data_IF_083654948704
#
_entry.id   IF_083654948704
#
_cell.length_a   1.000
_cell.length_b   1.000
_cell.length_c   1.000
_cell.angle_alpha   90.00
_cell.angle_beta   90.00
_cell.angle_gamma   90.00
#
_symmetry.space_group_name_H-M   'P 1'
#
loop_
_entity.id
_entity.type
_entity.pdbx_description
1 polymer ?
#
# COMPACT_ATOMS: atom_id res chain seq x y z
N UNK A 1 -9.78 -15.75 6.69
CA UNK A 1 -10.66 -14.65 7.60
C UNK A 1 -11.34 -15.23 8.52
N UNK A 2 -11.64 -16.15 8.63
CA UNK A 2 -12.89 -16.60 10.04
C UNK A 2 -11.82 -16.48 11.52
N UNK A 3 -10.87 -17.27 11.01
CA UNK A 3 -9.81 -17.30 11.85
C UNK A 3 -9.13 -15.83 12.83
N UNK A 4 -9.26 -14.99 11.81
CA UNK A 4 -9.19 -13.55 12.53
C UNK A 4 -10.46 -13.02 13.19
N UNK A 5 -11.49 -13.04 12.49
CA UNK A 5 -12.79 -12.79 13.69
C UNK A 5 -12.83 -13.30 14.60
N UNK A 6 -12.67 -14.97 14.71
CA UNK A 6 -13.00 -15.42 15.97
C UNK A 6 -12.05 -15.12 17.38
N UNK A 7 -10.32 -14.91 16.41
CA UNK A 7 -9.80 -14.39 17.61
C UNK A 7 -10.05 -12.90 17.91
N UNK A 8 -10.25 -12.16 17.37
CA UNK A 8 -10.83 -10.83 18.26
C UNK A 8 -11.19 -10.48 18.89
N UNK A 9 -12.82 -11.38 18.66
CA UNK A 9 -14.14 -12.14 19.30
C UNK A 9 -13.61 -12.42 20.31
N UNK A 10 -12.60 -13.36 20.64
CA UNK A 10 -12.06 -14.47 21.87
C UNK A 10 -11.51 -13.01 22.52
N UNK A 11 -10.00 -12.08 22.57
CA UNK A 11 -9.75 -11.15 22.72
C UNK A 11 -10.55 -10.30 23.64
N UNK A 12 -11.60 -9.90 22.69
CA UNK A 12 -12.64 -8.66 23.39
C UNK A 12 -13.45 -9.20 24.29
N UNK A 13 -13.87 -10.94 24.65
CA UNK A 13 -14.39 -11.40 25.55
C UNK A 13 -13.12 -11.63 26.97
N UNK A 14 -11.84 -11.90 26.54
CA UNK A 14 -11.04 -12.15 27.67
C UNK A 14 -10.71 -11.11 28.45
N UNK A 15 -10.38 -9.79 27.88
CA UNK A 15 -9.85 -8.50 28.15
C UNK A 15 -8.84 -8.39 28.51
N UNK A 16 -7.95 -9.39 27.72
CA UNK A 16 -6.42 -9.69 28.17
C UNK A 16 -5.43 -9.61 26.67
N UNK A 17 -4.25 -9.16 26.93
CA UNK A 17 -3.09 -8.97 25.67
C UNK A 17 -2.57 -10.48 26.04
N UNK A 18 -2.77 -11.02 24.61
CA UNK A 18 -1.80 -12.18 24.43
C UNK A 18 -0.02 -12.14 24.19
N UNK A 19 0.85 -13.25 24.91
CA UNK A 19 1.94 -12.44 24.39
C UNK A 19 1.74 -13.26 22.78
N UNK A 20 2.51 -13.01 22.31
CA UNK A 20 2.58 -12.88 20.62
C UNK A 20 3.55 -14.49 19.90
N UNK A 21 4.58 -14.47 20.98
CA UNK A 21 5.29 -15.75 20.87
C UNK A 21 4.87 -16.86 21.41
N UNK A 22 3.09 -17.26 21.65
CA UNK A 22 2.53 -18.20 21.66
C UNK A 22 1.40 -17.83 21.57
N UNK A 23 1.18 -16.79 20.45
CA UNK A 23 -0.37 -16.22 19.77
C UNK A 23 -0.47 -17.37 18.74
N UNK A 24 -1.21 -18.48 18.14
CA UNK A 24 -1.29 -18.87 16.63
C UNK A 24 -1.34 -17.99 15.81
N UNK A 25 -2.11 -16.85 16.32
CA UNK A 25 -2.74 -15.70 15.64
C UNK A 25 -1.09 -15.36 14.82
N UNK A 26 -0.18 -14.69 15.66
CA UNK A 26 0.94 -14.27 15.27
C UNK A 26 1.48 -15.09 14.34
N UNK A 27 1.68 -16.33 14.75
CA UNK A 27 2.30 -17.62 13.31
C UNK A 27 1.54 -17.33 11.90
N UNK A 28 -0.09 -17.70 12.18
CA UNK A 28 -0.44 -17.24 10.66
C UNK A 28 -0.36 -16.16 10.07
N UNK A 29 0.14 -14.75 10.78
CA UNK A 29 0.08 -13.75 10.03
C UNK A 29 1.75 -13.92 9.24
N UNK A 30 2.39 -13.88 10.06
CA UNK A 30 3.67 -14.13 9.38
C UNK A 30 3.65 -15.32 8.28
N UNK A 31 2.89 -16.43 8.30
CA UNK A 31 3.34 -17.35 7.54
C UNK A 31 2.77 -17.15 6.20
N UNK A 32 1.56 -16.39 6.31
CA UNK A 32 0.64 -15.82 5.19
C UNK A 32 1.79 -14.50 4.58
N UNK A 33 2.38 -13.65 5.38
CA UNK A 33 3.08 -12.80 4.87
C UNK A 33 4.61 -13.29 4.28
N UNK A 34 4.83 -14.71 4.37
CA UNK A 34 6.02 -15.19 4.24
C UNK A 34 6.72 -14.29 3.18
N UNK A 35 5.87 -14.83 1.57
CA UNK A 35 6.57 -14.38 0.70
C UNK A 35 6.61 -12.87 0.56
N UNK A 36 6.21 -11.94 0.78
CA UNK A 36 6.16 -10.34 1.12
C UNK A 36 7.66 -9.96 2.00
N UNK A 37 7.47 -10.98 3.05
CA UNK A 37 8.69 -10.35 4.27
C UNK A 37 9.88 -10.58 3.99
N UNK A 38 10.22 -11.91 2.95
CA UNK A 38 11.21 -12.49 1.68
C UNK A 38 11.75 -11.04 0.81
N UNK A 39 10.26 -10.57 -0.10
CA UNK A 39 11.12 -9.40 -0.24
C UNK A 39 11.45 -8.05 0.39
N UNK A 40 11.11 -8.13 0.94
CA UNK A 40 11.24 -6.52 2.55
C UNK A 40 12.54 -7.05 3.29
N UNK A 41 13.10 -8.34 3.12
CA UNK A 41 14.58 -8.65 4.28
C UNK A 41 15.51 -8.65 2.70
N UNK A 42 15.23 -8.71 1.87
CA UNK A 42 16.13 -8.50 1.04
C UNK A 42 16.45 -6.91 0.63
N UNK A 43 15.29 -6.15 0.35
CA UNK A 43 15.56 -4.54 0.54
C UNK A 43 15.97 -4.39 1.79
N UNK A 44 15.97 -4.61 3.02
CA UNK A 44 16.74 -4.33 4.68
C UNK A 44 18.29 -5.06 4.29
N UNK A 45 18.20 -5.68 3.60
CA UNK A 45 19.34 -6.88 3.82
C UNK A 45 20.63 -5.44 2.82
N UNK A 46 19.88 -5.29 1.27
CA UNK A 46 20.61 -4.34 0.95
C UNK A 46 21.20 -3.13 1.57
N UNK A 47 19.99 -2.63 2.16
CA UNK A 47 20.18 -1.19 2.87
C UNK A 47 21.63 -1.25 4.11
N UNK A 48 21.83 -2.50 4.73
CA UNK A 48 22.40 -2.60 5.54
C UNK A 48 24.08 -2.77 4.82
N UNK A 49 23.93 -3.62 3.71
CA UNK A 49 25.67 -3.57 2.38
C UNK A 49 25.65 -2.37 2.46
N UNK A 50 24.86 -1.27 2.03
CA UNK A 50 25.24 0.16 2.13
C UNK A 50 26.06 0.98 2.69
N UNK A 51 25.53 0.66 4.39
CA UNK A 51 25.96 0.89 5.69
C UNK A 51 27.67 0.63 5.64
N UNK A 52 28.10 -0.95 4.82
CA UNK A 52 29.59 -0.53 4.61
C UNK A 52 30.38 -1.01 6.13
N UNK A 53 29.83 -0.81 7.36
CA UNK A 53 30.68 -1.34 8.68
C UNK A 53 29.99 -1.91 9.75
N UNK A 54 31.05 -2.40 9.93
CA UNK A 54 30.87 -3.46 11.32
C UNK A 54 30.36 -2.39 12.83
N UNK A 55 29.11 -2.52 13.47
CA UNK A 55 28.79 -1.70 14.71
C UNK A 55 29.66 -2.37 15.44
N UNK A 56 30.78 -1.68 15.95
CA UNK A 56 31.16 -1.01 16.95
C UNK A 56 31.17 -1.15 18.32
N UNK A 57 30.92 -1.76 18.99
CA UNK A 57 29.79 -1.50 20.44
C UNK A 57 30.70 -0.85 21.64
N UNK A 58 32.45 -0.37 21.25
CA UNK A 58 33.07 0.44 22.51
C UNK A 58 32.75 2.23 22.27
N UNK A 59 32.61 2.06 23.30
CA UNK A 59 32.53 3.48 23.90
C UNK A 59 31.28 3.92 23.50
N UNK A 60 30.64 3.35 23.74
CA UNK A 60 28.79 3.79 23.06
C UNK A 60 28.20 3.97 24.34
N UNK A 61 27.02 4.63 24.62
CA UNK A 61 25.68 4.96 25.72
C UNK A 61 24.96 3.68 25.26
N UNK A 62 24.30 3.44 27.28
CA UNK A 62 23.56 2.15 27.23
C UNK A 62 22.39 2.22 26.06
N UNK A 63 21.89 3.25 25.81
CA UNK A 63 20.31 3.51 24.74
C UNK A 63 21.44 3.03 23.17
N UNK A 64 22.60 3.59 23.01
CA UNK A 64 23.04 3.19 21.74
C UNK A 64 23.89 1.10 21.49
N UNK A 65 24.12 1.25 23.00
CA UNK A 65 24.05 -0.27 22.76
C UNK A 65 22.93 -1.31 22.70
N UNK A 66 22.24 -0.58 22.75
CA UNK A 66 20.69 -1.07 23.19
C UNK A 66 20.36 -1.53 21.82
N UNK A 67 20.62 -0.14 20.73
CA UNK A 67 20.21 -0.39 19.47
C UNK A 67 20.87 -1.09 18.63
N UNK A 68 22.39 -1.14 18.96
CA UNK A 68 23.28 -1.29 18.26
C UNK A 68 22.98 -3.18 18.18
N UNK A 69 22.81 -3.75 19.40
CA UNK A 69 22.44 -5.63 19.53
C UNK A 69 21.06 -5.65 18.39
N UNK A 70 20.07 -4.89 18.79
CA UNK A 70 19.08 -4.97 17.56
C UNK A 70 19.52 -4.93 16.47
N UNK A 71 19.96 -4.21 15.80
CA UNK A 71 20.34 -3.35 14.74
C UNK A 71 21.06 -5.05 13.99
N UNK A 72 22.58 -5.12 15.01
CA UNK A 72 23.49 -6.79 14.94
C UNK A 72 22.14 -7.88 14.25
N UNK A 73 21.45 -7.95 15.12
CA UNK A 73 20.42 -9.01 14.92
C UNK A 73 19.62 -8.89 13.91
N UNK A 74 19.00 -7.97 13.69
CA UNK A 74 18.23 -7.71 12.14
C UNK A 74 19.13 -7.81 11.05
N UNK A 75 20.50 -7.07 11.16
CA UNK A 75 21.27 -7.68 9.94
C UNK A 75 22.24 -9.00 10.12
N UNK A 76 22.31 -9.80 11.03
CA UNK A 76 22.87 -11.02 10.94
C UNK A 76 21.66 -12.22 10.09
N UNK A 77 19.91 -11.55 10.48
CA UNK A 77 18.95 -12.71 10.09
C UNK A 77 18.84 -11.75 8.52
N UNK A 78 19.47 -10.64 8.30
CA UNK A 78 19.23 -10.18 6.78
C UNK A 78 20.21 -11.43 5.65
N UNK A 79 21.44 -11.68 6.30
CA UNK A 79 22.41 -12.02 5.70
C UNK A 79 22.71 -13.65 5.56
N UNK A 80 21.87 -14.33 6.83
CA UNK A 80 21.68 -15.87 7.00
C UNK A 80 20.97 -16.68 6.08
N UNK A 81 20.91 -17.48 5.44
CA UNK A 81 20.18 -18.32 4.83
C UNK A 81 19.21 -18.91 5.51
N UNK A 82 17.81 -18.58 4.90
CA UNK A 82 16.93 -19.18 5.46
C UNK A 82 17.01 -20.87 5.65
N UNK A 83 16.48 -20.82 6.99
CA UNK A 83 16.55 -22.31 7.30
C UNK A 83 15.25 -22.64 6.74
N UNK A 84 15.65 -24.35 6.60
CA UNK A 84 15.13 -25.53 5.75
C UNK A 84 13.77 -25.85 6.55
N UNK A 85 13.76 -25.46 7.96
CA UNK A 85 12.91 -25.80 9.03
C UNK A 85 11.39 -24.72 9.12
N UNK A 86 10.16 -25.06 8.75
CA UNK A 86 9.59 -24.03 8.72
C UNK A 86 9.21 -23.16 9.70
N UNK A 87 9.05 -24.04 10.91
CA UNK A 87 8.78 -23.63 12.14
C UNK A 87 9.83 -22.61 12.78
N UNK A 88 11.08 -22.93 12.98
CA UNK A 88 12.00 -22.24 12.94
C UNK A 88 12.29 -20.89 11.79
N UNK A 89 12.16 -21.12 10.70
CA UNK A 89 12.01 -19.72 9.86
C UNK A 89 10.99 -18.93 10.54
N UNK A 90 9.56 -19.26 11.21
CA UNK A 90 8.69 -18.46 11.25
C UNK A 90 8.73 -17.71 12.37
N UNK A 91 9.33 -18.95 13.58
CA UNK A 91 10.18 -18.35 14.86
C UNK A 91 11.51 -17.23 14.81
N UNK A 92 11.66 -17.19 13.87
CA UNK A 92 12.68 -15.90 13.49
C UNK A 92 12.31 -15.04 12.66
N UNK A 93 11.54 -15.14 11.78
CA UNK A 93 10.51 -14.07 11.18
C UNK A 93 9.93 -13.26 12.25
N UNK A 94 9.19 -13.73 12.83
CA UNK A 94 8.42 -13.56 14.34
C UNK A 94 9.37 -12.48 15.28
N UNK A 95 10.75 -12.92 15.40
CA UNK A 95 11.56 -12.02 16.37
C UNK A 95 12.62 -11.31 15.67
N UNK A 96 12.71 -11.52 14.43
CA UNK A 96 13.13 -10.19 13.99
C UNK A 96 12.39 -8.78 13.38
N UNK A 97 10.80 -9.49 13.06
CA UNK A 97 9.69 -8.37 12.58
C UNK A 97 9.37 -7.60 14.37
N UNK A 98 9.56 -7.87 15.38
CA UNK A 98 9.11 -7.90 16.53
C UNK A 98 10.30 -6.53 16.67
N UNK A 99 11.57 -6.61 16.75
CA UNK A 99 12.84 -6.41 17.16
C UNK A 99 13.05 -4.81 16.14
N UNK A 100 11.83 -5.14 14.83
CA UNK A 100 11.87 -3.99 14.12
C UNK A 100 11.14 -3.03 14.63
N UNK A 101 10.06 -3.58 14.69
CA UNK A 101 8.93 -3.20 15.51
C UNK A 101 9.27 -2.01 16.39
N UNK A 102 9.84 -2.67 17.78
CA UNK A 102 10.81 -2.11 18.70
C UNK A 102 11.71 -1.16 18.34
N UNK A 103 12.44 -0.80 17.60
CA UNK A 103 13.05 -0.13 16.59
C UNK A 103 12.53 1.07 16.09
N UNK A 104 11.21 0.61 15.63
CA UNK A 104 10.50 2.02 14.87
C UNK A 104 10.46 3.16 15.47
N UNK A 105 9.69 2.73 17.44
CA UNK A 105 10.13 3.55 18.59
C UNK A 105 10.94 3.98 19.30
N UNK A 106 12.04 3.38 19.10
CA UNK A 106 13.43 3.47 20.20
C UNK A 106 13.83 4.84 19.68
N UNK A 107 13.97 5.95 20.63
CA UNK A 107 13.87 7.58 20.20
C UNK A 107 15.87 7.67 19.94
N UNK A 108 16.50 6.82 20.38
CA UNK A 108 18.10 6.68 20.21
C UNK A 108 18.43 6.02 18.49
N UNK A 109 17.19 5.04 17.60
CA UNK A 109 17.86 5.02 16.55
C UNK A 109 18.26 5.61 15.51
N UNK A 110 17.84 7.15 15.13
CA UNK A 110 18.31 7.82 13.98
C UNK A 110 19.56 8.89 14.24
N UNK A 111 19.89 9.46 15.69
CA UNK A 111 21.31 9.69 16.07
C UNK A 111 22.52 8.01 16.11
N UNK A 112 21.77 6.73 16.38
CA UNK A 112 23.03 6.02 15.90
C UNK A 112 23.42 5.45 14.26
N UNK A 113 22.07 5.25 14.29
CA UNK A 113 22.67 5.21 12.50
C UNK A 113 23.04 6.58 11.93
N UNK A 114 23.25 7.46 12.26
CA UNK A 114 23.74 8.74 11.39
C UNK A 114 25.05 8.78 11.97
N UNK A 115 25.35 8.59 13.41
CA UNK A 115 26.87 8.00 13.89
C UNK A 115 27.53 7.15 12.83
N UNK A 116 26.81 5.50 12.47
CA UNK A 116 27.66 4.47 12.03
C UNK A 116 27.83 4.97 11.00
N UNK A 117 27.44 5.79 9.73
CA UNK A 117 27.30 6.27 8.51
C UNK A 117 28.56 7.44 8.64
N UNK A 118 28.66 8.63 9.71
CA UNK A 118 29.29 9.09 10.40
C UNK A 118 30.87 8.27 9.92
N UNK A 119 31.11 7.31 11.04
CA UNK A 119 32.12 6.52 11.13
C UNK A 119 32.65 5.57 9.75
N UNK A 120 31.91 5.53 9.36
CA UNK A 120 32.02 4.62 7.81
C UNK A 120 32.61 5.46 6.74
N UNK A 121 32.70 7.07 6.78
CA UNK A 121 33.39 7.76 6.15
C UNK A 121 32.17 8.36 4.95
N UNK A 122 31.11 7.68 5.35
CA UNK A 122 30.06 7.91 4.12
C UNK A 122 28.84 8.52 4.39
N UNK A 123 28.78 10.26 4.49
CA UNK A 123 28.31 11.29 4.27
C UNK A 123 27.08 11.23 3.43
N UNK A 124 26.36 9.49 4.23
CA UNK A 124 24.97 9.37 3.16
C UNK A 124 23.75 9.53 4.03
N UNK A 125 23.04 10.81 4.45
CA UNK A 125 22.27 10.63 5.57
C UNK A 125 21.18 10.13 4.86
N UNK A 126 20.89 10.23 3.54
CA UNK A 126 19.99 9.51 2.82
C UNK A 126 19.80 7.81 3.15
N UNK A 127 21.01 7.13 3.05
CA UNK A 127 21.60 5.79 3.20
C UNK A 127 20.72 5.97 5.09
N UNK A 128 21.27 6.31 5.89
CA UNK A 128 20.41 6.05 7.01
C UNK A 128 19.18 6.00 7.17
N UNK A 129 18.47 7.23 6.51
CA UNK A 129 17.13 7.30 6.70
C UNK A 129 16.12 6.44 5.83
N UNK A 130 16.54 5.81 4.58
CA UNK A 130 16.62 4.48 4.33
C UNK A 130 16.62 3.04 4.54
N UNK A 131 17.69 3.06 5.72
CA UNK A 131 17.75 2.02 6.82
C UNK A 131 16.48 1.57 7.80
N UNK A 132 16.50 3.37 8.50
CA UNK A 132 15.55 3.80 9.49
C UNK A 132 14.08 3.41 9.05
N UNK A 133 14.13 3.88 7.74
CA UNK A 133 12.61 3.52 7.12
C UNK A 133 12.09 2.01 6.70
N UNK A 134 13.12 1.08 5.96
CA UNK A 134 13.16 -0.40 6.30
C UNK A 134 12.88 -0.85 7.13
N UNK A 135 13.74 -0.55 8.08
CA UNK A 135 13.77 -1.34 9.49
C UNK A 135 12.01 -0.88 10.13
N UNK A 136 11.77 0.05 10.13
CA UNK A 136 10.22 0.49 10.37
C UNK A 136 8.88 -0.07 9.74
N UNK A 137 9.41 -0.25 8.13
CA UNK A 137 8.38 -0.81 8.03
C UNK A 137 8.22 -2.41 7.26
N UNK A 138 9.61 -2.71 7.92
CA UNK A 138 9.10 -4.39 8.37
C UNK A 138 8.84 -4.80 9.40
N UNK A 139 8.94 -4.04 10.44
CA UNK A 139 7.96 -3.86 11.95
C UNK A 139 6.37 -3.88 11.56
N UNK A 140 6.06 -3.45 10.44
CA UNK A 140 4.75 -2.41 10.71
C UNK A 140 3.67 -3.71 10.93
N UNK A 141 4.01 -5.33 9.90
CA UNK A 141 3.67 -6.39 10.57
C UNK A 141 2.90 -6.75 11.99
N UNK A 142 3.96 -6.46 13.06
CA UNK A 142 3.55 -6.47 14.22
C UNK A 142 2.92 -5.32 14.67
N UNK A 143 3.37 -4.17 14.21
CA UNK A 143 2.27 -3.54 14.39
C UNK A 143 0.54 -2.74 14.06
N UNK A 144 0.88 -4.05 13.47
CA UNK A 144 -0.93 -4.21 12.84
C UNK A 144 -1.39 -5.38 13.34
N UNK A 145 -0.89 -6.48 14.29
CA UNK A 145 -0.92 -7.24 15.04
C UNK A 145 -1.80 -6.19 16.05
N UNK A 146 -0.81 -5.59 17.24
CA UNK A 146 -0.88 -5.06 17.76
C UNK A 146 -2.22 -3.94 17.67
N UNK A 147 -2.38 -3.24 16.63
CA UNK A 147 -3.93 -2.41 16.33
C UNK A 147 -5.08 -3.09 16.63
N UNK A 148 -4.91 -4.35 15.83
CA UNK A 148 -5.71 -5.54 16.22
C UNK A 148 -5.81 -5.94 17.27
N UNK A 149 -5.48 -6.39 18.38
CA UNK A 149 -5.36 -6.15 19.65
C UNK A 149 -6.10 -5.31 20.65
N UNK A 150 -5.23 -3.88 20.16
CA UNK A 150 -5.98 -2.46 21.04
C UNK A 150 -7.51 -2.21 20.29
N UNK A 151 -7.90 -2.46 19.15
CA UNK A 151 -9.07 -2.59 18.68
C UNK A 151 -10.56 -3.31 19.66
N UNK A 152 -9.64 -4.55 19.75
CA UNK A 152 -10.77 -5.64 20.42
C UNK A 152 -10.76 -5.20 21.91
N UNK A 153 -9.97 -4.97 22.47
CA UNK A 153 -9.66 -4.68 24.06
C UNK A 153 -10.46 -3.47 24.08
N UNK A 154 -10.34 -1.95 23.23
CA UNK A 154 -10.76 -0.61 23.21
C UNK A 154 -12.19 -0.97 23.01
N UNK A 155 -13.08 -1.49 22.26
CA UNK A 155 -13.92 -1.34 21.34
C UNK A 155 -14.78 -2.65 22.15
N UNK A 156 -16.08 -2.70 22.85
CA UNK A 156 -17.26 -3.28 23.39
C UNK A 156 -17.53 -4.48 22.33
N UNK A 157 -17.66 -3.66 20.99
CA UNK A 157 -18.31 -4.18 20.04
C UNK A 157 -17.82 -5.23 19.12
N UNK A 158 -16.40 -5.24 19.59
CA UNK A 158 -15.27 -6.24 18.81
C UNK A 158 -15.77 -7.78 19.32
N UNK A 159 -16.40 -7.94 20.49
CA UNK A 159 -17.18 -8.93 20.67
C UNK A 159 -18.29 -9.81 19.31
N UNK A 160 -18.55 -8.53 18.72
CA UNK A 160 -19.74 -8.88 18.03
C UNK A 160 -19.13 -8.77 16.38
N UNK A 161 -17.72 -8.41 16.22
CA UNK A 161 -17.33 -8.14 14.85
C UNK A 161 -17.52 -9.09 13.98
N UNK A 162 -17.57 -8.76 12.54
CA UNK A 162 -17.93 -9.15 11.80
C UNK A 162 -16.97 -9.16 10.69
N UNK A 163 -16.24 -10.15 9.51
CA UNK A 163 -15.10 -10.25 8.88
C UNK A 163 -15.66 -10.53 7.53
N UNK A 164 -16.61 -10.14 6.79
CA UNK A 164 -17.23 -10.60 5.52
C UNK A 164 -15.73 -10.03 4.34
N UNK A 165 -15.13 -11.46 3.73
CA UNK A 165 -14.46 -11.16 2.35
C UNK A 165 -15.56 -10.44 1.65
N UNK A 166 -15.15 -9.91 0.67
CA UNK A 166 -15.65 -9.08 -0.71
C UNK A 166 -14.72 -9.96 -1.74
N UNK A 167 -15.84 -10.66 -2.41
CA UNK A 167 -15.37 -11.37 -3.71
C UNK A 167 -14.98 -10.81 -4.69
N UNK A 168 -13.51 -10.65 -5.58
CA UNK A 168 -13.75 -10.07 -7.01
C UNK A 168 -14.74 -10.15 -7.97
N UNK A 169 -15.26 -9.01 -8.14
CA UNK A 169 -16.61 -9.12 -9.02
C UNK A 169 -15.91 -9.94 -10.60
N UNK A 170 -16.70 -10.39 -10.69
CA UNK A 170 -15.90 -10.87 -12.36
C UNK A 170 -16.26 -10.71 -13.66
N UNK A 171 -15.31 -10.40 -14.19
CA UNK A 171 -14.85 -9.17 -15.14
C UNK A 171 -15.16 -10.11 -16.51
N UNK A 172 -15.50 -9.83 -17.74
CA UNK A 172 -15.05 -9.70 -18.48
C UNK A 172 -13.80 -9.30 -19.13
N UNK A 173 -13.05 -9.71 -18.95
CA UNK A 173 -11.43 -9.35 -19.13
C UNK A 173 -11.69 -8.67 -20.64
N UNK A 174 -11.02 -7.43 -20.71
CA UNK A 174 -11.11 -6.81 -21.92
C UNK A 174 -10.45 -7.29 -22.94
N UNK A 175 -11.07 -7.66 -23.93
CA UNK A 175 -10.24 -8.19 -25.14
C UNK A 175 -8.81 -7.53 -25.37
N UNK A 176 -7.90 -8.44 -25.52
CA UNK A 176 -6.59 -7.39 -25.85
C UNK A 176 -6.52 -6.93 -27.71
N UNK A 177 -6.41 -5.94 -27.32
CA UNK A 177 -6.56 -4.95 -29.32
C UNK A 177 -5.00 -5.77 -29.71
N UNK A 178 -5.53 -5.94 -30.94
CA UNK A 178 -4.57 -5.53 -31.78
C UNK A 178 -3.53 -4.64 -31.89
N UNK A 179 -2.29 -4.35 -32.40
CA UNK A 179 -1.78 -3.30 -32.69
C UNK A 179 -2.29 -2.13 -33.40
N UNK A 180 -2.78 -3.05 -34.61
CA UNK A 180 -3.43 -2.12 -35.79
C UNK A 180 -4.66 -1.25 -35.14
N UNK A 181 -5.56 -2.33 -34.72
CA UNK A 181 -7.01 -2.41 -33.93
C UNK A 181 -6.81 -1.06 -32.90
N UNK A 182 -5.77 -0.63 -32.11
CA UNK A 182 -5.66 -0.09 -31.26
C UNK A 182 -5.28 2.03 -32.31
N UNK A 183 -4.17 1.29 -33.21
CA UNK A 183 -3.78 2.42 -33.99
C UNK A 183 -4.66 2.99 -35.02
N UNK A 184 -5.74 2.38 -35.51
CA UNK A 184 -6.87 2.56 -35.86
C UNK A 184 -8.15 3.95 -34.32
N UNK A 185 -8.28 2.88 -33.97
CA UNK A 185 -8.97 3.51 -32.72
C UNK A 185 -8.46 4.89 -32.08
N UNK A 186 -7.10 4.74 -31.84
CA UNK A 186 -6.78 6.26 -31.97
C UNK A 186 -6.29 6.97 -32.94
N UNK A 187 -6.29 6.90 -34.05
CA UNK A 187 -6.88 7.83 -35.34
C UNK A 187 -7.72 8.60 -34.81
N UNK A 188 -8.79 7.61 -35.06
CA UNK A 188 -10.30 7.91 -34.77
C UNK A 188 -10.91 8.68 -33.70
N UNK A 189 -9.82 9.24 -32.37
CA UNK A 189 -10.19 9.76 -31.38
C UNK A 189 -9.36 10.98 -31.51
N UNK A 190 -9.05 11.71 -31.58
CA UNK A 190 -8.17 13.00 -31.78
C UNK A 190 -6.82 13.07 -30.95
N UNK A 191 -6.70 12.09 -30.80
CA UNK A 191 -5.51 11.73 -29.77
C UNK A 191 -4.16 12.05 -30.37
N UNK A 192 -3.39 12.96 -30.15
CA UNK A 192 -2.23 13.34 -30.39
C UNK A 192 -1.34 12.57 -29.88
N UNK A 193 -0.57 10.92 -30.46
CA UNK A 193 0.26 10.23 -29.39
C UNK A 193 1.52 10.60 -29.19
N UNK A 194 1.81 12.15 -29.78
CA UNK A 194 3.06 12.55 -30.09
C UNK A 194 3.27 13.55 -28.72
N UNK A 195 2.02 13.92 -28.18
CA UNK A 195 1.57 14.48 -26.57
C UNK A 195 1.81 13.91 -25.77
N UNK A 196 1.49 12.33 -25.84
CA UNK A 196 1.09 11.61 -25.03
C UNK A 196 2.61 11.30 -23.92
N UNK A 197 2.94 12.26 -22.34
CA UNK A 197 4.28 11.67 -22.06
C UNK A 197 4.06 10.84 -21.16
N UNK A 198 4.66 9.45 -21.53
CA UNK A 198 5.29 8.54 -21.67
C UNK A 198 6.66 8.16 -20.75
N UNK A 199 6.46 7.97 -19.61
CA UNK A 199 8.22 7.93 -19.29
C UNK A 199 7.98 6.30 -18.55
N UNK A 200 9.60 6.15 -19.05
CA UNK A 200 10.17 4.41 -18.99
C UNK A 200 11.73 4.58 -18.35
N UNK A 201 11.83 3.88 -16.82
CA UNK A 201 12.69 4.53 -16.57
C UNK A 201 13.52 6.39 -16.04
N UNK A 202 12.44 6.75 -15.95
CA UNK A 202 12.40 8.17 -15.33
C UNK A 202 12.65 8.80 -17.09
N UNK A 203 12.94 8.38 -18.05
CA UNK A 203 12.79 8.88 -19.66
C UNK A 203 11.81 9.35 -20.14
N UNK A 204 11.52 9.78 -20.99
CA UNK A 204 10.27 10.33 -21.67
C UNK A 204 10.52 8.91 -22.92
N UNK A 205 9.63 8.45 -23.79
CA UNK A 205 9.58 7.56 -25.01
C UNK A 205 9.14 8.71 -26.16
N UNK A 206 9.51 8.38 -26.91
CA UNK A 206 9.31 9.87 -27.98
C UNK A 206 8.98 8.36 -29.45
N UNK A 207 9.11 7.60 -29.30
CA UNK A 207 8.77 7.16 -30.77
C UNK A 207 7.56 6.14 -30.34
N UNK A 208 6.64 6.98 -31.67
CA UNK A 208 5.41 6.41 -31.17
C UNK A 208 5.08 4.81 -31.49
N UNK A 209 5.89 3.69 -32.23
CA UNK A 209 5.51 2.62 -32.22
C UNK A 209 5.96 2.05 -30.37
N UNK A 210 7.00 3.02 -29.60
CA UNK A 210 6.86 2.24 -28.06
C UNK A 210 6.00 2.90 -27.55
N UNK A 211 5.55 4.28 -28.15
CA UNK A 211 4.26 4.43 -26.74
C UNK A 211 2.98 3.84 -26.99
N UNK A 212 2.74 3.20 -28.89
CA UNK A 212 1.57 1.75 -28.58
C UNK A 212 1.96 0.84 -28.06
N UNK A 213 3.23 0.26 -27.90
CA UNK A 213 3.82 -1.01 -27.35
C UNK A 213 3.06 -0.83 -25.88
N UNK A 214 3.52 0.24 -25.38
CA UNK A 214 3.09 1.04 -23.98
C UNK A 214 1.83 0.88 -23.43
N UNK A 215 0.97 1.62 -24.41
CA UNK A 215 -0.37 1.52 -24.05
C UNK A 215 -1.13 -0.12 -24.69
N UNK A 216 -0.77 -0.65 -25.70
CA UNK A 216 -0.83 -1.80 -25.82
C UNK A 216 -0.97 -3.09 -24.24
N UNK A 217 -0.03 -2.75 -23.24
CA UNK A 217 0.66 -4.03 -22.73
C UNK A 217 -0.11 -3.05 -21.32
N UNK A 218 -0.49 -1.82 -21.32
CA UNK A 218 -1.30 -1.20 -19.91
C UNK A 218 -2.97 -1.54 -20.59
N UNK A 219 -3.27 -1.81 -21.70
CA UNK A 219 -4.68 -2.23 -21.72
C UNK A 219 -4.85 -3.84 -21.55
N UNK A 220 -4.00 -4.58 -21.93
CA UNK A 220 -4.30 -5.68 -21.90
C UNK A 220 -3.96 -6.15 -20.32
N UNK A 221 -3.65 -5.70 -20.08
CA UNK A 221 -3.52 -5.38 -18.01
C UNK A 221 -4.67 -5.54 -17.49
N UNK A 222 -5.48 -6.17 -16.85
CA UNK A 222 -6.52 -6.47 -15.84
C UNK A 222 -6.80 -5.18 -15.44
N UNK A 223 -8.06 -4.60 -15.74
CA UNK A 223 -8.53 -3.54 -14.86
C UNK A 223 -8.66 -4.27 -13.42
N UNK A 224 -8.97 -2.97 -12.68
CA UNK A 224 -8.95 -3.31 -11.16
C UNK A 224 -9.95 -2.13 -10.60
N UNK A 225 -11.10 -3.24 -9.60
CA UNK A 225 -12.19 -2.47 -8.79
C UNK A 225 -11.54 -2.01 -7.90
N UNK A 226 -11.43 -0.70 -7.51
CA UNK A 226 -10.96 -0.30 -6.08
C UNK A 226 -12.36 -1.28 -4.85
N UNK A 227 -10.99 -1.03 -3.75
CA UNK A 227 -11.83 -1.54 -2.68
C UNK A 227 -13.19 -0.67 -2.20
N UNK A 228 -12.95 0.43 -2.22
CA UNK A 228 -14.40 1.53 -2.28
C UNK A 228 -15.53 0.89 -2.83
N UNK A 229 -15.07 0.51 -3.99
CA UNK A 229 -16.11 0.00 -5.60
C UNK A 229 -17.02 -1.35 -5.13
N UNK A 230 -15.68 -1.82 -4.43
CA UNK A 230 -16.34 -3.82 -3.96
C UNK A 230 -17.34 -3.18 -2.94
N UNK A 231 -16.82 -2.22 -2.01
CA UNK A 231 -17.41 -2.34 -0.74
C UNK A 231 -19.23 -1.54 -1.24
N UNK A 232 -19.05 -0.64 -2.22
CA UNK A 232 -20.35 -0.82 -2.26
C UNK A 232 -21.25 -1.34 -3.24
N UNK A 233 -20.48 -2.01 -4.05
CA UNK A 233 -21.03 -3.07 -4.55
C UNK A 233 -22.02 -4.62 -3.63
N UNK A 234 -20.93 -4.53 -2.71
CA UNK A 234 -21.56 -5.55 -1.71
C UNK A 234 -23.14 -4.80 -0.63
N UNK A 235 -22.61 -3.84 -0.62
CA UNK A 235 -23.58 -2.92 -0.01
C UNK A 235 -24.81 -2.46 -0.84
N UNK A 236 -24.88 -2.46 -2.06
CA UNK A 236 -25.61 -2.20 -2.75
C UNK A 236 -26.55 -3.39 -3.54
N UNK A 237 -26.31 -4.96 -2.91
CA UNK A 237 -26.54 -6.15 -3.27
C UNK A 237 -28.20 -6.13 -2.99
N UNK A 238 -28.71 -7.04 -3.50
CA UNK A 238 -30.00 -7.20 -2.90
C UNK A 238 -30.04 -8.26 -1.35
N UNK A 239 -29.09 -8.61 -1.81
CA UNK A 239 -28.66 -10.29 -0.68
C UNK A 239 -28.44 -9.18 0.63
N UNK A 240 -27.61 -8.09 0.94
CA UNK A 240 -27.35 -6.95 1.84
C UNK A 240 -28.08 -6.49 2.44
N UNK A 241 -28.96 -5.72 1.12
CA UNK A 241 -30.36 -5.11 2.01
C UNK A 241 -31.54 -5.62 2.29
N UNK A 242 -31.20 -7.04 2.15
CA UNK A 242 -32.80 -7.42 2.90
C UNK A 242 -32.29 -7.77 4.29
N UNK A 243 -30.67 -7.94 4.57
CA UNK A 243 -30.38 -8.33 6.25
C UNK A 243 -30.40 -6.44 7.02
N UNK A 244 -29.56 -5.77 6.34
CA UNK A 244 -29.79 -4.29 7.00
C UNK A 244 -31.38 -3.02 6.71
N UNK A 245 -31.39 -3.22 7.79
CA UNK A 245 -32.84 -2.05 7.51
C UNK A 245 -32.00 -1.12 7.96
N UNK A 246 -31.21 -0.37 8.17
CA UNK A 246 -30.63 0.58 8.57
C UNK A 246 -30.43 1.61 7.75
N UNK A 247 -31.18 2.55 8.23
CA UNK A 247 -31.53 4.04 7.92
C UNK A 247 -30.40 4.96 7.91
N UNK A 248 -29.20 4.63 8.56
CA UNK A 248 -27.68 5.43 8.80
C UNK A 248 -26.99 5.12 7.87
N UNK A 249 -26.86 6.86 7.64
CA UNK A 249 -25.63 6.65 6.73
C UNK A 249 -24.26 5.76 7.28
N UNK A 250 -24.04 5.05 6.28
CA UNK A 250 -22.67 4.84 6.31
C UNK A 250 -21.44 5.08 6.04
N UNK A 251 -20.88 5.20 6.77
CA UNK A 251 -19.43 5.55 6.73
C UNK A 251 -18.05 4.87 5.86
N UNK A 252 -18.01 4.68 4.58
CA UNK A 252 -16.74 3.94 4.21
C UNK A 252 -15.38 3.97 4.88
N UNK A 253 -14.70 3.44 5.03
CA UNK A 253 -13.25 3.50 5.75
C UNK A 253 -12.73 2.72 5.03
N UNK A 254 -11.35 3.40 4.06
CA UNK A 254 -10.26 2.17 3.35
C UNK A 254 -8.77 2.29 4.69
N UNK A 255 -7.84 1.58 3.74
CA UNK A 255 -6.64 1.89 4.31
C UNK A 255 -6.00 3.08 3.64
N UNK A 256 -6.22 3.83 2.58
CA UNK A 256 -5.58 4.83 2.30
C UNK A 256 -7.59 5.48 1.76
N UNK A 257 -7.29 6.98 1.81
CA UNK A 257 -7.66 7.81 1.25
C UNK A 257 -8.56 7.48 -0.37
N UNK A 258 -9.90 7.39 -0.09
CA UNK A 258 -10.41 6.58 -2.19
C UNK A 258 -10.04 7.72 -3.33
N UNK A 259 -9.52 6.92 -4.22
CA UNK A 259 -9.09 8.39 -5.26
C UNK A 259 -9.92 8.89 -5.72
N UNK A 260 -9.63 10.01 -6.71
CA UNK A 260 -10.97 10.95 -7.13
C UNK A 260 -11.62 10.37 -7.45
N UNK A 261 -11.88 9.05 -8.31
CA UNK A 261 -12.71 8.55 -9.04
C UNK A 261 -13.89 7.73 -7.51
N UNK A 262 -13.05 6.67 -7.20
CA UNK A 262 -14.24 6.30 -6.12
C UNK A 262 -14.32 7.98 -4.90
N UNK A 263 -13.82 8.54 -4.56
CA UNK A 263 -14.38 9.33 -3.78
C UNK A 263 -15.67 10.25 -4.63
N UNK A 264 -15.62 10.81 -6.20
CA UNK A 264 -16.31 11.48 -6.34
C UNK A 264 -17.89 10.53 -6.87
N UNK A 265 -17.81 9.21 -6.70
CA UNK A 265 -18.95 8.48 -7.03
C UNK A 265 -19.64 8.12 -5.55
N UNK A 266 -18.38 8.15 -4.50
CA UNK A 266 -19.32 7.91 -2.97
C UNK A 266 -19.78 9.52 -2.61
N UNK A 267 -19.26 10.73 -3.29
CA UNK A 267 -20.06 11.80 -3.27
C UNK A 267 -21.56 11.87 -3.94
N UNK A 268 -21.66 11.02 -4.94
CA UNK A 268 -22.88 11.01 -5.68
C UNK A 268 -24.09 10.27 -4.54
N UNK A 269 -23.61 9.81 -3.61
CA UNK A 269 -24.62 8.78 -2.92
C UNK A 269 -24.71 9.12 -1.51
N UNK A 270 -26.27 9.92 -0.76
CA UNK A 270 -26.09 10.45 0.35
C UNK A 270 -26.03 9.37 1.02
N UNK A 271 -26.19 8.43 1.45
CA UNK A 271 -26.30 7.08 2.09
C UNK A 271 -24.85 6.84 2.55
N UNK A 272 -23.79 7.44 2.06
CA UNK A 272 -22.18 7.31 2.20
C UNK A 272 -21.59 8.54 2.49
N UNK A 273 -20.64 8.11 3.39
CA UNK A 273 -19.21 9.50 3.86
C UNK A 273 -17.83 8.35 3.89
N UNK A 274 -16.90 9.30 3.35
CA UNK A 274 -15.68 8.99 3.59
C UNK A 274 -14.62 10.11 4.08
N UNK A 275 -13.51 9.78 4.41
CA UNK A 275 -12.56 10.68 5.08
C UNK A 275 -11.98 11.68 3.93
N UNK A 276 -12.57 12.04 2.92
CA UNK A 276 -12.06 12.74 1.69
C UNK A 276 -10.77 12.45 0.79
N UNK A 277 -10.42 12.77 -0.73
CA UNK A 277 -9.95 12.35 -1.57
C UNK A 277 -8.23 12.42 -1.05
N UNK A 278 -7.63 11.16 -2.17
CA UNK A 278 -6.09 11.80 -2.26
C UNK A 278 -6.18 12.60 -3.63
N UNK A 279 -6.90 12.54 -4.42
CA UNK A 279 -7.03 13.76 -5.52
C UNK A 279 -6.15 12.13 -6.59
N UNK A 280 -5.78 11.30 -6.20
CA UNK A 280 -5.16 10.33 -7.86
C UNK A 280 -6.38 10.14 -8.65
N UNK A 281 -5.96 10.04 -9.95
CA UNK A 281 -6.63 9.20 -10.20
C UNK A 281 -6.05 8.24 -11.23
N UNK A 282 -6.50 7.03 -11.46
CA UNK A 282 -5.74 5.85 -11.80
C UNK A 282 -6.50 5.59 -13.22
N UNK A 283 -5.84 5.21 -14.16
CA UNK A 283 -5.59 4.90 -15.48
C UNK A 283 -6.35 3.77 -15.66
N UNK A 284 -6.10 2.61 -14.78
CA UNK A 284 -6.63 1.10 -14.81
C UNK A 284 -7.73 0.73 -13.95
N UNK A 285 -8.90 2.35 -13.28
CA UNK A 285 -9.29 1.62 -12.67
C UNK A 285 -10.99 1.27 -13.42
N UNK A 286 -11.83 0.42 -12.54
CA UNK A 286 -13.02 0.82 -13.72
C UNK A 286 -14.05 0.11 -12.26
N UNK A 287 -15.31 0.16 -13.07
CA UNK A 287 -16.69 -0.47 -12.28
C UNK A 287 -17.18 -1.83 -12.68
N UNK A 288 -17.10 -3.11 -11.99
CA UNK A 288 -17.69 -4.21 -12.85
C UNK A 288 -19.48 -4.39 -13.43
N UNK A 289 -19.63 -3.49 -13.27
CA UNK A 289 -21.72 -3.55 -13.65
C UNK A 289 -21.96 -2.85 -14.12
N UNK A 290 -22.72 -2.75 -15.25
CA UNK A 290 -23.84 -2.00 -16.33
C UNK A 290 -25.35 -2.03 -15.31
N UNK A 291 -25.08 -2.79 -13.97
CA UNK A 291 -26.41 -2.35 -13.56
C UNK A 291 -26.24 -1.33 -12.58
N UNK A 292 -24.70 -0.95 -11.83
CA UNK A 292 -24.96 0.37 -11.19
C UNK A 292 -24.94 1.48 -12.43
N UNK A 293 -24.68 1.07 -13.22
CA UNK A 293 -24.42 2.18 -14.58
C UNK A 293 -25.91 2.64 -14.98
N UNK A 294 -27.05 2.35 -14.53
CA UNK A 294 -28.64 2.67 -15.00
C UNK A 294 -28.99 3.70 -14.88
N UNK A 295 -28.69 4.48 -14.08
CA UNK A 295 -28.84 6.23 -13.97
C UNK A 295 -28.24 6.93 -14.99
N UNK A 296 -27.99 7.82 -15.67
CA UNK A 296 -28.17 8.61 -16.37
C UNK A 296 -26.17 9.47 -16.02
N UNK A 297 -26.43 9.82 -14.83
CA UNK A 297 -25.06 10.19 -13.55
C UNK A 297 -24.12 9.53 -13.93
N UNK A 298 -24.02 8.16 -15.01
CA UNK A 298 -22.64 6.85 -15.38
C UNK A 298 -22.34 7.66 -16.46
N UNK A 299 -23.30 8.42 -17.79
CA UNK A 299 -22.63 8.36 -19.04
C UNK A 299 -21.76 9.67 -18.49
N UNK A 300 -22.41 10.99 -17.88
CA UNK A 300 -21.97 12.18 -17.29
C UNK A 300 -20.18 11.76 -16.77
N UNK A 301 -20.52 10.22 -15.89
CA UNK A 301 -19.23 9.98 -14.82
C UNK A 301 -18.10 9.72 -16.25
N UNK A 302 -18.77 8.77 -16.79
CA UNK A 302 -17.63 8.08 -17.87
C UNK A 302 -17.08 9.52 -18.92
N UNK A 303 -17.62 10.18 -19.51
CA UNK A 303 -17.24 10.85 -19.89
C UNK A 303 -16.39 12.42 -19.42
N UNK A 304 -16.77 12.60 -18.07
CA UNK A 304 -16.10 13.42 -17.21
C UNK A 304 -14.67 13.10 -16.42
N UNK A 305 -15.15 11.54 -16.39
CA UNK A 305 -13.41 10.81 -16.31
C UNK A 305 -12.56 10.79 -17.01
N UNK A 306 -13.26 10.08 -18.35
CA UNK A 306 -12.28 10.80 -19.75
C UNK A 306 -11.88 12.01 -19.99
N UNK A 307 -13.02 12.85 -19.68
CA UNK A 307 -12.55 14.49 -19.79
C UNK A 307 -11.74 14.73 -18.95
N UNK A 308 -12.11 14.68 -17.71
CA UNK A 308 -11.05 15.02 -16.32
C UNK A 308 -9.50 14.21 -16.52
N UNK A 309 -9.71 13.16 -17.09
CA UNK A 309 -8.66 12.49 -16.90
C UNK A 309 -7.43 12.79 -18.04
N UNK A 310 -8.11 13.67 -19.20
CA UNK A 310 -7.52 14.17 -20.11
C UNK A 310 -7.44 16.05 -19.39
N UNK A 311 -7.57 16.55 -19.00
CA UNK A 311 -7.54 18.03 -18.31
C UNK A 311 -6.67 17.72 -17.07
N UNK A 312 -6.86 16.61 -16.23
CA UNK A 312 -5.57 16.66 -15.02
C UNK A 312 -4.51 16.45 -15.64
N UNK A 313 -4.61 15.38 -16.82
CA UNK A 313 -3.21 15.23 -17.88
C UNK A 313 -2.59 16.29 -17.83
N UNK A 314 -3.29 16.83 -18.69
CA UNK A 314 -2.65 18.39 -19.42
C UNK A 314 -2.55 19.17 -17.83
N UNK A 315 -3.34 19.99 -17.01
CA UNK A 315 -2.80 20.14 -16.20
C UNK A 315 -1.30 19.78 -15.16
N UNK A 316 -1.56 18.69 -15.08
CA UNK A 316 0.16 17.86 -14.51
C UNK A 316 1.07 18.06 -15.10
N UNK A 317 0.89 18.35 -16.54
CA UNK A 317 2.34 18.69 -17.78
C UNK A 317 2.45 20.19 -16.88
N UNK A 318 1.43 20.75 -17.24
CA UNK A 318 1.66 22.40 -16.53
C UNK A 318 1.89 22.43 -15.37
N UNK A 319 1.95 21.90 -14.38
CA UNK A 319 2.67 21.83 -13.19
C UNK A 319 4.18 21.83 -13.21
N UNK A 320 4.25 20.65 -13.97
CA UNK A 320 5.63 20.44 -14.13
C UNK A 320 6.60 21.83 -14.81
N UNK A 321 6.20 22.35 -15.58
CA UNK A 321 6.74 23.67 -16.00
C UNK A 321 6.79 24.96 -15.57
N UNK A 322 5.46 24.96 -14.04
CA UNK A 322 5.53 26.01 -13.46
C UNK A 322 6.81 25.71 -12.11
N UNK A 323 7.06 24.56 -11.93
CA UNK A 323 7.63 24.10 -10.98
C UNK A 323 8.97 23.97 -11.19
N UNK A 324 9.79 24.60 -12.80
CA UNK A 324 10.71 24.70 -13.79
C UNK A 324 11.41 26.35 -13.12
N UNK A 325 10.85 26.91 -12.93
CA UNK A 325 10.82 28.14 -12.60
C UNK A 325 10.75 28.87 -10.97
N UNK A 326 11.40 28.59 -9.82
CA UNK A 326 10.77 29.12 -8.76
C UNK A 326 11.86 28.83 -8.17
N UNK A 327 13.29 28.90 -8.06
CA UNK A 327 14.01 29.35 -7.13
C UNK A 327 14.42 30.49 -7.29
N UNK A 328 14.36 31.49 -6.31
CA UNK A 328 15.33 32.60 -5.89
C UNK A 328 16.69 32.33 -5.67
N UNK A 329 17.68 33.04 -6.29
CA UNK A 329 19.04 33.16 -6.16
C UNK A 329 19.00 33.42 -4.75
N UNK A 330 20.17 33.19 -3.90
CA UNK A 330 20.51 33.30 -2.54
C UNK A 330 21.15 34.41 -2.72
N UNK A 331 20.54 36.07 -1.97
CA UNK A 331 21.24 36.74 -1.36
C UNK A 331 21.87 36.62 0.19
#
# INVERSE_FOLDING_TARGET
MRKLQIWLQLIAKIGERRDFRTDRMWKTLVEWNSQRLSYYRRQLGSSFQDLGVVCSTENISADAERVARKLAFVRAFCEETPTTDADLAIGLWGECITICYELRYEPGIVPYITSLYQSSGVVDIQGALRLKRNVAFFGRLRSAYEAFIEFALQFSFAKTVLIQPIEEPLFLQPRPYERSELSRHIAESDIDLMQVRIKKAKKLVKKRGEILGIILRDIAEPVKVHAEIKILLFFSSSTFQSKCKTETSTYIRCSKRPCFLCWHILQCMPSYSTRGSHGKIYSRWTIPSATILTEWSCIRLHAAISKIGISCWKNSENQKESRGNIFPSPQ
#
